data_IF_234953177560
#
_entry.id   IF_234953177560
#
_cell.length_a   1.000
_cell.length_b   1.000
_cell.length_c   1.000
_cell.angle_alpha   90.00
_cell.angle_beta   90.00
_cell.angle_gamma   90.00
#
_symmetry.space_group_name_H-M   'P 1'
#
loop_
_entity.id
_entity.type
_entity.pdbx_description
1 polymer ?
#
# COMPACT_ATOMS: atom_id res chain seq x y z
N UNK A 1 5.81 -15.90 -30.09
CA UNK A 1 5.21 -16.25 -28.53
C UNK A 1 7.14 -16.59 -28.23
N UNK A 2 7.09 -15.63 -27.00
CA UNK A 2 8.54 -15.82 -26.27
C UNK A 2 7.76 -16.47 -25.05
N UNK A 3 8.34 -18.11 -24.74
CA UNK A 3 8.25 -18.93 -23.97
C UNK A 3 8.19 -17.83 -22.48
N UNK A 4 7.45 -18.21 -21.84
CA UNK A 4 7.84 -17.93 -20.34
C UNK A 4 8.67 -18.45 -19.88
N UNK A 5 9.78 -18.37 -19.31
CA UNK A 5 10.53 -19.23 -18.72
C UNK A 5 10.19 -19.53 -17.58
N UNK A 6 10.44 -20.54 -16.74
CA UNK A 6 9.30 -21.08 -15.75
C UNK A 6 10.37 -19.97 -14.43
N UNK A 7 9.77 -19.38 -13.40
CA UNK A 7 10.16 -18.66 -12.43
C UNK A 7 11.31 -19.44 -11.77
N UNK A 8 13.21 -18.65 -12.01
CA UNK A 8 14.33 -19.73 -11.12
C UNK A 8 14.33 -19.18 -9.62
N UNK A 9 13.71 -20.48 -9.31
CA UNK A 9 13.85 -20.38 -7.93
C UNK A 9 15.13 -20.37 -7.20
N UNK A 10 15.38 -19.16 -5.93
CA UNK A 10 16.94 -19.29 -5.71
C UNK A 10 16.93 -19.58 -4.14
N UNK A 11 18.10 -20.30 -3.56
CA UNK A 11 18.07 -20.76 -2.36
C UNK A 11 19.49 -20.17 -2.04
N UNK A 12 19.25 -19.39 -0.47
CA UNK A 12 20.23 -18.08 0.23
C UNK A 12 20.38 -18.46 1.52
N UNK A 13 21.54 -18.11 2.04
CA UNK A 13 21.85 -18.03 3.54
C UNK A 13 21.34 -16.44 3.49
N UNK A 14 20.89 -15.44 4.77
CA UNK A 14 20.97 -14.28 5.10
C UNK A 14 20.66 -13.77 6.47
N UNK A 15 21.43 -13.07 6.82
CA UNK A 15 21.54 -12.70 8.28
C UNK A 15 20.42 -11.57 8.27
N UNK A 16 19.16 -11.66 9.28
CA UNK A 16 18.55 -11.08 9.76
C UNK A 16 18.88 -9.69 10.06
N UNK A 17 18.67 -8.75 9.71
CA UNK A 17 19.15 -7.22 10.39
C UNK A 17 18.50 -6.20 10.97
N UNK A 18 18.35 -5.59 11.74
CA UNK A 18 17.50 -3.69 12.21
C UNK A 18 17.50 -3.26 10.88
N UNK A 19 16.79 -2.50 10.13
CA UNK A 19 16.62 -1.55 9.30
C UNK A 19 17.01 -0.55 9.67
N UNK A 20 17.97 0.93 9.77
CA UNK A 20 18.21 1.41 10.33
C UNK A 20 16.53 2.61 9.74
N UNK A 21 16.39 3.12 10.76
CA UNK A 21 15.13 4.21 11.02
C UNK A 21 14.20 3.62 11.83
N UNK A 22 13.08 4.63 12.20
CA UNK A 22 12.83 4.75 13.35
C UNK A 22 11.65 3.91 13.10
N UNK A 23 11.58 2.71 12.71
CA UNK A 23 9.88 1.56 11.90
C UNK A 23 10.25 0.40 13.32
N UNK A 24 11.73 0.04 13.27
CA UNK A 24 12.31 -1.36 13.79
C UNK A 24 12.01 -1.96 12.73
N UNK A 25 12.05 -1.98 11.44
CA UNK A 25 11.82 -2.84 10.89
C UNK A 25 13.00 -4.13 10.54
N UNK A 26 12.81 -5.31 10.66
CA UNK A 26 13.61 -6.73 10.18
C UNK A 26 13.27 -7.02 9.05
N UNK A 27 14.66 -7.08 8.55
CA UNK A 27 15.04 -7.48 7.21
C UNK A 27 15.87 -8.53 6.58
N UNK A 28 15.83 -8.73 5.36
CA UNK A 28 17.24 -9.87 5.14
C UNK A 28 17.71 -8.29 3.33
N UNK A 29 18.82 -8.20 3.32
CA UNK A 29 19.43 -8.18 2.48
C UNK A 29 18.88 -9.50 0.87
N UNK A 30 18.62 -8.78 -0.13
CA UNK A 30 18.95 -10.41 -1.21
C UNK A 30 20.16 -10.24 -1.41
N UNK A 31 20.89 -11.07 -1.99
CA UNK A 31 22.21 -11.25 -1.85
C UNK A 31 22.59 -11.53 -3.52
N UNK A 32 21.63 -11.61 -4.30
CA UNK A 32 21.85 -11.35 -5.95
C UNK A 32 21.20 -10.16 -6.27
N UNK A 33 21.13 -9.82 -7.51
CA UNK A 33 20.51 -8.63 -8.34
C UNK A 33 19.40 -9.75 -8.72
N UNK A 34 18.24 -9.09 -8.31
CA UNK A 34 16.92 -9.31 -8.89
C UNK A 34 16.42 -8.93 -10.23
N UNK A 35 17.14 -7.81 -10.53
CA UNK A 35 16.93 -7.41 -12.19
C UNK A 35 17.22 -8.32 -13.17
N UNK A 36 18.77 -8.47 -12.72
CA UNK A 36 19.01 -9.91 -13.48
C UNK A 36 18.46 -11.09 -13.71
N UNK A 37 18.31 -11.38 -12.15
CA UNK A 37 17.75 -13.02 -12.44
C UNK A 37 16.37 -13.19 -12.41
N UNK A 38 15.69 -12.08 -12.08
CA UNK A 38 14.02 -12.34 -12.42
C UNK A 38 13.32 -11.00 -13.47
N UNK A 39 13.96 -10.17 -13.84
CA UNK A 39 13.82 -8.91 -14.67
C UNK A 39 12.79 -7.61 -14.13
N UNK A 40 12.48 -7.64 -12.42
CA UNK A 40 12.22 -6.74 -12.04
C UNK A 40 13.06 -5.42 -11.23
N UNK A 41 12.98 -4.19 -11.76
CA UNK A 41 13.50 -3.12 -10.69
C UNK A 41 12.76 -2.90 -9.89
N UNK A 42 11.62 -2.70 -9.97
CA UNK A 42 10.96 -2.45 -9.19
C UNK A 42 10.40 -3.04 -7.56
N UNK A 43 8.83 -3.13 -7.24
CA UNK A 43 8.70 -4.18 -6.05
C UNK A 43 8.46 -5.35 -7.13
N UNK A 44 8.51 -6.46 -6.57
CA UNK A 44 8.64 -7.84 -6.63
C UNK A 44 7.80 -8.78 -5.89
N UNK A 45 6.52 -9.49 -6.23
CA UNK A 45 5.65 -10.25 -5.54
C UNK A 45 6.89 -11.72 -5.16
N UNK A 46 7.21 -12.21 -4.25
CA UNK A 46 7.63 -13.53 -3.87
C UNK A 46 7.01 -14.76 -3.20
N UNK A 47 7.66 -15.86 -3.49
CA UNK A 47 6.39 -16.83 -2.65
C UNK A 47 7.66 -17.88 -2.26
N UNK A 48 7.58 -18.46 -1.07
CA UNK A 48 8.83 -19.37 -0.55
C UNK A 48 8.79 -19.68 0.85
N UNK A 49 10.13 -20.00 1.46
CA UNK A 49 10.34 -20.42 2.71
C UNK A 49 11.34 -19.41 3.67
N UNK A 50 11.31 -19.76 4.88
CA UNK A 50 12.27 -19.24 5.84
C UNK A 50 12.22 -20.31 6.66
N UNK A 51 13.83 -21.02 6.62
CA UNK A 51 13.99 -22.07 8.10
C UNK A 51 12.57 -22.65 7.64
N UNK A 52 11.88 -23.42 6.74
CA UNK A 52 10.99 -24.28 6.73
C UNK A 52 9.41 -23.95 6.86
N UNK A 53 9.81 -22.26 7.33
CA UNK A 53 8.18 -21.62 7.22
C UNK A 53 7.56 -21.12 5.98
N UNK A 54 6.36 -21.32 5.82
CA UNK A 54 6.00 -21.01 4.26
C UNK A 54 5.86 -19.46 4.39
N UNK A 55 5.90 -18.80 3.07
CA UNK A 55 5.72 -17.26 3.26
C UNK A 55 5.42 -16.68 1.94
N UNK A 56 4.52 -15.45 1.77
CA UNK A 56 4.20 -14.51 0.42
C UNK A 56 4.36 -13.42 0.93
N UNK A 57 5.10 -12.80 0.14
CA UNK A 57 5.96 -11.00 0.56
C UNK A 57 6.13 -10.43 -0.80
N UNK A 58 6.39 -9.43 -0.52
CA UNK A 58 6.75 -8.60 -1.65
C UNK A 58 8.37 -8.08 -1.33
N UNK A 59 9.58 -8.06 -2.03
CA UNK A 59 10.82 -7.52 -2.25
C UNK A 59 10.71 -6.29 -2.49
N UNK A 60 11.51 -4.98 -1.38
CA UNK A 60 11.13 -3.67 -1.99
C UNK A 60 12.71 -3.15 -2.67
N UNK A 61 12.61 -2.61 -3.92
CA UNK A 61 13.74 -1.60 -4.03
C UNK A 61 14.64 -1.18 -3.03
N UNK A 62 16.08 -0.70 -3.01
CA UNK A 62 16.75 0.31 -2.92
C UNK A 62 17.01 1.39 -3.45
N UNK A 63 17.24 2.01 -3.11
CA UNK A 63 18.23 3.62 -4.28
C UNK A 63 18.96 3.15 -4.69
N UNK A 64 19.42 2.40 -4.30
CA UNK A 64 20.56 1.47 -5.11
C UNK A 64 20.81 0.62 -6.46
N UNK A 65 19.46 -0.03 -6.22
CA UNK A 65 18.99 -0.92 -7.20
C UNK A 65 18.94 -2.43 -6.34
N UNK A 66 19.15 -2.50 -5.73
CA UNK A 66 19.57 -3.38 -4.74
C UNK A 66 18.06 -3.78 -4.09
N UNK A 67 17.75 -4.96 -3.69
CA UNK A 67 16.26 -5.18 -3.23
C UNK A 67 16.61 -6.10 -1.56
N UNK A 68 15.71 -5.62 -0.79
CA UNK A 68 15.38 -6.19 0.44
C UNK A 68 13.66 -6.71 0.60
N UNK A 69 13.78 -7.58 1.63
CA UNK A 69 12.69 -8.37 2.16
C UNK A 69 12.50 -8.05 3.45
N UNK A 70 11.18 -7.39 4.06
CA UNK A 70 10.73 -7.28 5.36
C UNK A 70 10.35 -8.14 6.41
N UNK A 71 10.62 -8.71 7.30
CA UNK A 71 10.37 -9.96 7.61
C UNK A 71 9.55 -9.82 9.21
N UNK A 72 8.00 -9.93 8.57
CA UNK A 72 6.96 -9.86 9.65
C UNK A 72 7.47 -10.43 10.94
N UNK A 73 6.56 -9.93 12.07
CA UNK A 73 6.70 -10.30 13.37
C UNK A 73 6.13 -12.14 13.43
N UNK A 74 5.33 -12.28 12.39
CA UNK A 74 4.86 -13.49 12.15
C UNK A 74 5.47 -14.37 11.55
N UNK A 75 6.58 -14.09 11.00
CA UNK A 75 7.38 -14.93 10.13
C UNK A 75 8.72 -15.02 10.69
N UNK A 76 8.95 -13.77 11.36
CA UNK A 76 9.75 -14.35 12.79
C UNK A 76 10.06 -14.97 13.76
N UNK A 77 8.32 -15.77 14.34
CA UNK A 77 8.08 -16.59 15.43
C UNK A 77 7.82 -17.70 14.17
N UNK A 78 7.30 -18.13 13.58
CA UNK A 78 7.62 -18.76 12.81
C UNK A 78 8.55 -19.91 11.85
N UNK A 79 9.68 -19.28 11.73
CA UNK A 79 10.81 -19.37 11.40
C UNK A 79 11.75 -19.44 12.49
N UNK A 80 11.65 -19.63 13.53
CA UNK A 80 12.52 -18.78 14.25
C UNK A 80 13.32 -18.26 14.58
N UNK A 81 12.99 -17.21 13.49
CA UNK A 81 14.96 -16.06 13.27
C UNK A 81 13.98 -14.77 13.56
N UNK A 82 15.85 -14.15 13.88
CA UNK A 82 15.10 -12.75 14.94
C UNK A 82 16.70 -11.94 14.65
N UNK A 83 16.89 -10.83 14.34
CA UNK A 83 18.16 -9.83 13.97
C UNK A 83 19.00 -10.36 14.93
N UNK A 84 19.93 -10.75 13.83
CA UNK A 84 21.20 -11.14 14.15
C UNK A 84 21.84 -12.69 14.19
N UNK A 85 20.11 -12.96 13.56
CA UNK A 85 20.41 -14.90 13.23
C UNK A 85 20.65 -14.72 11.66
N UNK A 86 21.37 -16.44 11.13
CA UNK A 86 21.01 -16.19 9.60
C UNK A 86 20.26 -17.39 9.59
N UNK A 87 19.14 -17.29 8.63
CA UNK A 87 18.53 -18.01 8.25
C UNK A 87 18.44 -18.74 6.61
N UNK A 88 17.78 -19.57 6.57
CA UNK A 88 18.13 -20.06 5.19
C UNK A 88 16.84 -19.81 4.15
N UNK A 89 17.25 -19.53 3.37
CA UNK A 89 15.76 -18.75 2.21
C UNK A 89 16.00 -19.43 1.35
N UNK A 90 14.19 -19.56 0.96
CA UNK A 90 14.36 -20.43 -0.61
C UNK A 90 12.92 -19.30 -1.03
N UNK A 91 13.09 -18.20 -2.69
CA UNK A 91 12.29 -17.70 -3.25
C UNK A 91 12.25 -17.98 -4.35
N UNK A 92 11.24 -17.46 -4.70
CA UNK A 92 10.29 -17.45 -6.53
C UNK A 92 9.85 -16.35 -6.30
N UNK A 93 9.37 -15.67 -7.78
CA UNK A 93 8.79 -15.09 -8.14
C UNK A 93 7.07 -15.66 -8.09
N UNK A 94 6.39 -14.64 -7.46
CA UNK A 94 4.88 -14.97 -7.24
C UNK A 94 3.76 -14.30 -8.74
N UNK A 95 3.92 -15.04 -9.54
CA UNK A 95 3.19 -14.81 -10.53
C UNK A 95 1.68 -15.41 -10.47
N UNK A 96 1.43 -15.66 -9.24
CA UNK A 96 0.28 -16.35 -8.81
C UNK A 96 -0.77 -15.24 -8.96
N UNK A 97 -2.24 -14.82 -9.68
CA UNK A 97 -3.55 -13.91 -9.07
C UNK A 97 -3.62 -14.04 -7.82
N UNK A 98 -3.44 -13.11 -6.93
CA UNK A 98 -4.25 -13.36 -5.53
C UNK A 98 -5.52 -12.71 -5.51
N UNK A 99 -6.44 -14.06 -5.93
CA UNK A 99 -8.04 -13.28 -5.08
C UNK A 99 -8.22 -12.84 -3.79
N UNK A 100 -8.72 -11.90 -3.30
CA UNK A 100 -9.47 -11.69 -1.90
C UNK A 100 -10.97 -12.29 -1.87
N UNK A 101 -10.94 -13.22 -1.22
CA UNK A 101 -11.88 -14.36 -1.22
C UNK A 101 -13.32 -13.21 -0.49
N UNK A 102 -14.13 -12.77 -0.58
CA UNK A 102 -15.26 -12.04 -0.46
C UNK A 102 -16.17 -12.73 0.69
N UNK A 103 -16.41 -12.52 1.99
CA UNK A 103 -17.18 -12.86 2.36
C UNK A 103 -19.18 -13.07 1.89
N UNK A 104 -19.14 -14.16 2.01
CA UNK A 104 -20.79 -13.80 1.61
C UNK A 104 -21.87 -12.89 2.29
N UNK A 105 -21.44 -12.30 3.59
CA UNK A 105 -22.23 -11.28 4.50
C UNK A 105 -22.46 -10.16 3.80
N UNK A 106 -20.89 -9.61 3.15
CA UNK A 106 -20.52 -8.58 2.15
C UNK A 106 -21.07 -8.94 0.92
N UNK A 107 -20.71 -9.86 0.04
CA UNK A 107 -21.39 -9.85 -0.75
C UNK A 107 -23.15 -9.67 -1.09
N UNK A 108 -23.90 -10.19 0.30
CA UNK A 108 -25.08 -9.64 0.09
C UNK A 108 -25.61 -8.25 0.73
N UNK A 109 -24.00 -7.43 1.47
CA UNK A 109 -24.91 -6.25 1.49
C UNK A 109 -24.49 -5.51 0.71
N UNK A 110 -23.38 -6.18 -0.91
CA UNK A 110 -23.49 -5.02 -1.66
C UNK A 110 -24.49 -5.15 -2.88
N UNK A 111 -25.73 -6.67 -2.62
CA UNK A 111 -26.45 -6.86 -3.79
C UNK A 111 -27.36 -5.75 -4.30
N UNK A 112 -27.58 -4.84 -3.17
CA UNK A 112 -28.50 -4.07 -3.66
C UNK A 112 -27.60 -2.94 -4.15
N UNK A 113 -26.12 -2.86 -4.49
CA UNK A 113 -25.87 -1.65 -5.02
C UNK A 113 -24.86 -1.99 -6.12
N UNK A 114 -25.20 -2.21 -7.57
CA UNK A 114 -24.38 -2.70 -8.10
C UNK A 114 -22.77 -1.59 -8.09
N UNK A 115 -23.25 -0.17 -8.31
CA UNK A 115 -22.10 0.88 -8.21
C UNK A 115 -21.04 0.49 -7.60
N UNK A 116 -21.77 0.34 -5.78
CA UNK A 116 -20.44 0.45 -4.78
C UNK A 116 -19.87 -0.95 -5.28
N UNK A 117 -20.27 -2.37 -5.76
CA UNK A 117 -19.84 -3.77 -5.86
C UNK A 117 -18.84 -3.19 -7.24
N UNK A 118 -18.89 -2.40 -8.42
CA UNK A 118 -18.04 -2.34 -9.45
C UNK A 118 -16.49 -1.60 -8.71
N UNK A 119 -17.15 -0.50 -7.73
CA UNK A 119 -16.45 0.61 -7.72
C UNK A 119 -14.97 -0.44 -6.22
N UNK A 120 -15.67 -0.96 -5.61
CA UNK A 120 -14.58 -2.24 -4.86
C UNK A 120 -14.35 -2.93 -5.51
N UNK A 121 -14.60 -3.48 -6.84
CA UNK A 121 -13.86 -4.41 -7.60
C UNK A 121 -12.35 -3.78 -8.54
N UNK A 122 -12.63 -2.66 -8.26
CA UNK A 122 -11.28 -1.25 -8.82
C UNK A 122 -10.80 -1.12 -7.86
N UNK A 123 -10.98 -1.54 -6.26
CA UNK A 123 -9.47 -1.29 -5.33
C UNK A 123 -8.41 -2.32 -5.71
N UNK A 124 -7.35 -2.11 -5.19
CA UNK A 124 -6.12 -2.90 -4.72
C UNK A 124 -6.41 -4.05 -4.65
N UNK A 125 -5.58 -5.13 -4.72
CA UNK A 125 -5.98 -6.69 -3.96
C UNK A 125 -5.37 -6.66 -2.00
N UNK A 126 -4.95 -5.34 -2.60
CA UNK A 126 -4.43 -5.73 -0.64
C UNK A 126 -5.14 -4.98 -0.47
N UNK A 127 -6.15 -4.01 -0.48
CA UNK A 127 -7.32 -2.68 -0.17
C UNK A 127 -8.71 -3.94 0.14
N UNK A 128 -9.17 -4.87 -0.66
CA UNK A 128 -10.01 -5.94 -0.88
C UNK A 128 -9.83 -6.88 0.09
N UNK A 129 -8.75 -7.72 -0.12
CA UNK A 129 -8.37 -8.62 0.91
C UNK A 129 -8.38 -7.91 2.40
N UNK A 130 -7.49 -6.40 2.59
CA UNK A 130 -8.04 -6.03 4.06
C UNK A 130 -9.20 -5.84 4.52
N UNK A 131 -10.34 -5.24 3.70
CA UNK A 131 -11.80 -5.30 3.74
C UNK A 131 -12.30 -6.79 4.08
N UNK A 132 -12.10 -7.88 3.04
CA UNK A 132 -12.33 -9.23 3.20
C UNK A 132 -12.26 -9.83 4.31
N UNK A 133 -11.00 -9.74 5.04
CA UNK A 133 -10.12 -9.73 6.32
C UNK A 133 -11.10 -9.48 7.82
N UNK A 134 -11.56 -8.06 7.57
CA UNK A 134 -11.70 -8.06 8.55
C UNK A 134 -13.37 -8.36 8.80
N UNK A 135 -14.17 -8.12 7.45
CA UNK A 135 -14.96 -9.45 7.89
C UNK A 135 -15.37 -10.55 8.34
N UNK A 136 -14.69 -10.96 7.67
CA UNK A 136 -13.87 -12.48 7.63
C UNK A 136 -14.06 -12.80 9.17
N UNK A 137 -12.94 -12.05 9.73
CA UNK A 137 -12.17 -11.91 11.41
C UNK A 137 -12.87 -12.40 12.46
N UNK A 138 -14.58 -12.07 12.63
CA UNK A 138 -15.20 -12.86 13.76
C UNK A 138 -16.14 -14.21 13.72
N UNK A 139 -15.17 -14.92 14.70
CA UNK A 139 -16.26 -15.93 14.63
C UNK A 139 -17.71 -16.08 14.46
N UNK A 140 -18.25 -15.19 15.20
CA UNK A 140 -19.72 -14.77 15.34
C UNK A 140 -20.40 -14.54 14.37
N UNK A 141 -21.25 -15.37 13.14
CA UNK A 141 -22.01 -15.04 12.09
C UNK A 141 -23.01 -13.71 12.24
N UNK A 142 -23.39 -13.43 13.05
CA UNK A 142 -24.19 -12.13 13.41
C UNK A 142 -23.24 -11.06 13.53
N UNK A 143 -22.33 -11.14 13.91
CA UNK A 143 -20.67 -10.01 13.93
C UNK A 143 -20.43 -9.58 12.86
N UNK A 144 -20.36 -10.75 11.77
CA UNK A 144 -19.88 -10.74 10.74
C UNK A 144 -20.69 -9.88 9.72
N UNK A 145 -22.31 -10.15 10.27
CA UNK A 145 -24.05 -9.08 9.20
C UNK A 145 -23.35 -7.90 9.72
N UNK A 146 -23.48 -7.82 11.15
CA UNK A 146 -22.81 -6.16 11.34
C UNK A 146 -21.49 -5.59 10.94
N UNK A 147 -20.99 -6.59 10.77
CA UNK A 147 -19.40 -6.13 10.28
C UNK A 147 -19.34 -5.83 8.96
N UNK A 148 -20.07 -6.40 8.19
CA UNK A 148 -20.20 -6.24 6.74
C UNK A 148 -20.76 -4.97 6.27
N UNK A 149 -22.25 -5.21 6.65
CA UNK A 149 -23.29 -3.65 6.78
C UNK A 149 -22.50 -2.60 6.68
N UNK A 150 -21.65 -2.30 8.28
CA UNK A 150 -20.95 -1.45 8.71
C UNK A 150 -19.74 -0.86 7.64
N UNK A 151 -18.96 -1.67 7.25
CA UNK A 151 -18.15 -1.74 6.51
C UNK A 151 -18.61 -1.16 4.65
N UNK A 152 -19.81 -1.95 4.08
CA UNK A 152 -20.52 -1.28 3.11
C UNK A 152 -21.28 0.24 3.19
N UNK A 153 -21.30 0.45 3.98
CA UNK A 153 -22.04 1.95 4.50
C UNK A 153 -20.20 2.88 4.47
N UNK A 154 -19.19 2.47 5.22
CA UNK A 154 -18.19 3.03 5.02
C UNK A 154 -17.52 3.21 3.17
N UNK A 155 -17.61 2.39 3.00
CA UNK A 155 -17.20 2.26 1.35
C UNK A 155 -18.05 2.98 0.32
N UNK A 156 -19.89 2.88 0.67
CA UNK A 156 -20.14 3.97 0.40
C UNK A 156 -20.02 5.48 0.30
N UNK A 157 -20.01 6.00 1.76
CA UNK A 157 -19.54 6.98 2.10
C UNK A 157 -18.23 7.55 1.36
N UNK A 158 -17.22 6.95 1.18
CA UNK A 158 -15.51 6.64 0.41
C UNK A 158 -16.07 6.85 -1.13
N UNK A 159 -17.06 6.45 -2.03
CA UNK A 159 -17.43 6.25 -2.91
C UNK A 159 -17.64 7.75 -3.32
N UNK A 160 -18.71 7.89 -2.50
CA UNK A 160 -19.22 9.56 -3.02
C UNK A 160 -18.54 10.47 -2.65
N UNK A 161 -17.95 10.65 -1.23
CA UNK A 161 -16.96 11.40 -0.99
C UNK A 161 -15.64 11.66 -2.43
N UNK A 162 -15.42 10.57 -3.10
CA UNK A 162 -14.57 10.78 -4.09
C UNK A 162 -15.08 11.91 -5.42
N UNK A 163 -16.75 11.54 -5.19
CA UNK A 163 -17.23 12.66 -6.67
C UNK A 163 -17.41 13.85 -5.83
N UNK A 164 -18.13 13.74 -4.87
CA UNK A 164 -18.24 14.88 -4.13
C UNK A 164 -17.57 15.01 -2.99
N UNK A 165 -16.55 16.35 -2.43
CA UNK A 165 -16.35 16.04 -0.77
C UNK A 165 -16.99 16.75 -0.24
N UNK A 166 -17.11 15.79 1.43
CA UNK A 166 -18.29 16.38 2.45
C UNK A 166 -18.19 16.92 2.96
N UNK A 167 -18.96 18.10 3.67
CA UNK A 167 -19.20 19.55 4.25
C UNK A 167 -17.69 19.56 5.14
N UNK A 168 -17.58 18.63 5.73
CA UNK A 168 -16.66 18.65 6.97
C UNK A 168 -14.88 18.79 5.93
N UNK A 169 -14.48 17.99 5.15
CA UNK A 169 -13.71 18.26 3.86
C UNK A 169 -13.56 19.61 3.26
N UNK A 170 -14.88 19.71 2.83
CA UNK A 170 -15.27 21.32 2.33
C UNK A 170 -14.80 22.21 3.03
N UNK A 171 -15.21 22.36 4.33
CA UNK A 171 -14.81 23.21 5.56
C UNK A 171 -13.21 23.43 5.77
N UNK A 172 -12.61 22.19 5.72
CA UNK A 172 -11.28 22.24 6.16
C UNK A 172 -10.51 22.43 5.05
N UNK A 173 -10.72 22.19 3.88
CA UNK A 173 -9.92 22.93 2.86
C UNK A 173 -10.23 24.35 2.26
N UNK A 174 -11.40 24.67 2.87
CA UNK A 174 -11.39 26.47 2.95
C UNK A 174 -10.67 26.72 3.99
N UNK A 175 -10.45 26.20 5.31
CA UNK A 175 -9.51 26.73 6.03
C UNK A 175 -7.84 26.44 5.87
N UNK A 176 -8.20 25.59 4.79
CA UNK A 176 -6.46 25.80 4.54
C UNK A 176 -6.31 25.53 3.13
N UNK A 177 -6.40 26.47 2.20
CA UNK A 177 -6.38 26.55 0.21
C UNK A 177 -5.10 25.76 0.38
N UNK A 178 -4.07 25.78 0.75
CA UNK A 178 -2.74 25.04 0.43
C UNK A 178 -3.07 23.79 0.36
N UNK A 179 -3.62 22.98 1.41
CA UNK A 179 -3.53 22.00 1.54
C UNK A 179 -4.87 21.34 0.29
N UNK A 180 -5.84 22.27 -0.27
CA UNK A 180 -6.76 22.22 -1.22
C UNK A 180 -5.75 21.72 -2.67
N UNK A 181 -4.73 23.04 -2.61
CA UNK A 181 -3.65 22.76 -4.14
C UNK A 181 -3.31 21.15 -4.18
N UNK A 182 -2.51 20.82 -2.76
CA UNK A 182 -2.17 19.63 -2.90
C UNK A 182 -3.12 18.13 -2.67
N UNK A 183 -4.35 18.39 -2.06
CA UNK A 183 -5.11 17.48 -2.62
C UNK A 183 -5.48 17.57 -4.21
N UNK A 184 -6.13 18.58 -4.86
CA UNK A 184 -5.40 18.34 -6.28
C UNK A 184 -4.45 17.76 -7.22
N UNK A 185 -3.82 17.86 -6.75
CA UNK A 185 -2.30 17.19 -7.33
C UNK A 185 -2.06 15.54 -6.63
N UNK A 186 -2.61 15.59 -5.26
CA UNK A 186 -2.79 14.02 -5.68
C UNK A 186 -3.59 12.86 -6.90
N UNK A 187 -3.01 12.07 -6.95
CA UNK A 187 -3.53 10.93 -7.63
C UNK A 187 -5.24 10.27 -7.22
N UNK A 188 -5.98 9.60 -7.84
CA UNK A 188 -7.35 9.45 -7.17
C UNK A 188 -6.83 8.14 -6.45
N UNK A 189 -6.28 7.47 -6.22
CA UNK A 189 -5.72 6.30 -5.70
C UNK A 189 -5.40 7.15 -3.87
N UNK A 190 -4.52 8.03 -4.17
CA UNK A 190 -4.06 8.75 -3.28
C UNK A 190 -5.27 8.94 -1.93
N UNK A 191 -6.16 10.26 -2.89
CA UNK A 191 -6.90 10.49 -2.56
C UNK A 191 -8.11 9.62 -1.91
N UNK A 192 -8.52 8.38 -2.57
CA UNK A 192 -9.21 7.31 -2.07
C UNK A 192 -8.61 7.35 -0.54
N UNK A 193 -7.11 6.40 -0.84
CA UNK A 193 -6.17 6.13 0.55
C UNK A 193 -6.43 6.78 1.63
N UNK A 194 -6.62 7.98 1.53
CA UNK A 194 -7.01 9.03 2.36
C UNK A 194 -8.63 9.18 3.03
N UNK A 195 -9.73 9.28 2.11
CA UNK A 195 -11.11 9.01 2.22
C UNK A 195 -11.08 7.70 3.37
N UNK A 196 -10.84 6.81 2.74
CA UNK A 196 -10.99 5.31 3.39
C UNK A 196 -10.74 5.23 4.87
N UNK A 197 -9.28 5.82 5.22
CA UNK A 197 -8.44 6.32 6.10
C UNK A 197 -9.52 6.84 7.39
N UNK A 198 -10.71 8.07 6.35
CA UNK A 198 -11.41 9.07 7.34
C UNK A 198 -12.01 8.07 7.96
N UNK A 199 -13.22 6.96 7.00
CA UNK A 199 -14.28 7.11 6.86
C UNK A 199 -14.16 5.41 8.01
N UNK A 200 -13.40 5.03 8.06
CA UNK A 200 -12.90 3.71 8.77
C UNK A 200 -13.21 3.93 10.28
N UNK A 201 -13.13 4.85 10.51
CA UNK A 201 -13.09 5.47 12.13
C UNK A 201 -14.09 5.97 12.70
N UNK A 202 -14.79 5.37 13.67
CA UNK A 202 -16.84 6.23 13.85
C UNK A 202 -16.40 7.48 14.87
N UNK A 203 -15.62 7.32 15.71
CA UNK A 203 -15.58 8.34 16.32
C UNK A 203 -14.81 9.79 15.76
N UNK A 204 -15.56 10.84 16.44
CA UNK A 204 -15.35 12.33 15.89
C UNK A 204 -14.19 12.19 16.12
N UNK A 205 -13.40 12.72 17.17
CA UNK A 205 -11.83 13.15 17.43
C UNK A 205 -11.09 12.05 16.28
N UNK A 206 -10.90 10.88 16.17
CA UNK A 206 -10.10 10.01 15.64
C UNK A 206 -10.32 10.32 13.96
N UNK A 207 -11.48 10.70 13.29
CA UNK A 207 -11.86 11.18 12.06
C UNK A 207 -11.01 12.55 12.26
N UNK A 208 -11.15 13.22 13.12
CA UNK A 208 -10.49 14.49 12.99
C UNK A 208 -8.80 14.52 13.23
N UNK A 209 -8.61 13.90 14.07
CA UNK A 209 -6.87 13.16 13.51
C UNK A 209 -6.02 12.52 12.51
N UNK A 210 -7.48 12.03 11.40
CA UNK A 210 -7.27 11.82 10.39
C UNK A 210 -7.50 12.72 8.92
N UNK A 211 -8.20 13.46 9.48
CA UNK A 211 -7.87 14.51 8.38
C UNK A 211 -7.20 15.97 8.66
N UNK A 212 -6.88 16.19 9.78
CA UNK A 212 -5.67 16.51 10.07
C UNK A 212 -3.99 15.71 9.34
N UNK A 213 -3.98 14.87 9.50
CA UNK A 213 -2.75 14.00 8.97
C UNK A 213 -3.22 13.75 7.65
N UNK A 214 -4.51 13.98 6.70
CA UNK A 214 -4.78 14.09 5.42
C UNK A 214 -4.31 15.57 4.83
N UNK A 215 -4.52 16.59 5.78
CA UNK A 215 -4.12 17.87 5.23
C UNK A 215 -2.67 18.31 5.55
N UNK A 216 -1.87 17.47 6.04
CA UNK A 216 -0.44 17.70 6.10
C UNK A 216 0.37 17.04 5.35
N UNK A 217 -0.19 15.69 4.74
CA UNK A 217 -0.02 15.18 3.70
C UNK A 217 -0.29 16.50 2.18
N UNK A 218 -1.36 16.63 2.12
CA UNK A 218 -1.94 17.33 1.37
C UNK A 218 -0.61 18.91 1.13
N UNK A 219 -0.56 19.54 2.03
CA UNK A 219 0.58 20.46 1.97
C UNK A 219 1.68 20.24 1.68
N UNK A 220 2.30 19.27 2.05
CA UNK A 220 3.48 18.70 1.86
C UNK A 220 3.89 18.46 0.10
N UNK A 221 2.47 18.23 -0.41
CA UNK A 221 2.33 17.79 -2.07
C UNK A 221 2.11 19.01 -2.81
N UNK A 222 1.55 20.51 -2.06
CA UNK A 222 1.30 21.40 -2.77
C UNK A 222 3.05 22.20 -3.14
N UNK A 223 4.11 22.14 -1.70
CA UNK A 223 5.26 22.05 -1.95
C UNK A 223 6.38 21.27 -2.68
N UNK A 224 5.57 20.15 -2.75
CA UNK A 224 6.96 19.57 -3.87
C UNK A 224 6.91 19.75 -5.38
N UNK A 225 5.59 20.32 -6.16
CA UNK A 225 5.63 20.47 -6.84
C UNK A 225 6.55 21.72 -7.26
N UNK A 226 6.85 22.96 -6.40
CA UNK A 226 7.64 24.18 -7.19
C UNK A 226 9.37 23.96 -6.90
N UNK A 227 9.39 22.09 -6.07
CA UNK A 227 10.67 22.48 -6.50
C UNK A 227 11.03 21.74 -8.00
N UNK A 228 10.28 20.74 -8.48
CA UNK A 228 10.69 20.22 -9.55
C UNK A 228 9.95 21.35 -11.36
N UNK A 229 9.41 22.15 -10.28
CA UNK A 229 8.95 23.37 -11.03
C UNK A 229 10.07 24.62 -11.49
N UNK A 230 10.84 24.83 -10.15
CA UNK A 230 11.87 25.47 -10.28
C UNK A 230 13.32 24.69 -10.56
N UNK A 231 13.44 23.72 -10.95
CA UNK A 231 14.57 22.49 -11.03
C UNK A 231 14.39 22.84 -12.43
N UNK A 232 13.26 22.84 -13.22
CA UNK A 232 12.99 22.59 -14.75
C UNK A 232 13.18 24.24 -15.45
N UNK A 233 12.99 25.16 -14.37
CA UNK A 233 13.13 26.69 -14.32
C UNK A 233 14.80 27.19 -14.82
N UNK A 234 15.26 26.27 -13.44
CA UNK A 234 16.45 26.66 -13.81
C UNK A 234 17.40 25.82 -14.77
N UNK A 235 17.09 24.54 -15.43
CA UNK A 235 17.62 23.81 -16.13
C UNK A 235 16.81 24.78 -17.71
N UNK A 236 16.19 25.34 -17.76
CA UNK A 236 15.73 26.11 -18.84
C UNK A 236 16.64 27.76 -18.94
N UNK A 237 16.59 28.13 -17.71
CA UNK A 237 17.28 29.57 -18.39
C UNK A 237 18.80 29.19 -18.14
N UNK A 238 19.11 28.23 -17.58
CA UNK A 238 20.84 27.88 -17.48
C UNK A 238 21.70 27.34 -19.20
N UNK A 239 20.18 27.20 -19.85
CA UNK A 239 20.65 26.79 -21.70
C UNK A 239 20.58 28.14 -22.71
N UNK A 240 19.98 28.91 -21.75
CA UNK A 240 20.41 30.34 -22.21
C UNK A 240 21.35 31.37 -22.51
N UNK A 241 22.41 30.96 -21.84
CA UNK A 241 23.68 31.75 -22.03
C UNK A 241 25.15 31.87 -22.13
N UNK A 242 24.85 30.63 -22.84
CA UNK A 242 26.36 30.23 -23.60
C UNK A 242 26.45 30.18 -24.99
N UNK A 243 25.74 31.19 -25.81
CA UNK A 243 25.99 31.82 -27.24
C UNK A 243 25.96 33.05 -27.25
N UNK A 244 26.79 33.98 -26.18
CA UNK A 244 27.11 35.02 -27.03
C UNK A 244 28.70 35.18 -26.45
#
# INVERSE_FOLDING_TARGET
MKSKSKPIAKSFKATLERMQGNLGWVIIRIPFDVEKVWGARGRLRVKGEINGFSLRTTLFPTSSGSHFLLITKRMQAGAHARAGITAHFWLEPDLEVRKAIMPLELKRAFSQDRLLQRWFDNLSFSMRRWICNEVAQPKGAETRVRRAERIAEQLMATMEAERELPPILKAAFARDPRAFEGWQRMTPTQRRHNLLGIFHYRSPESRERRIAKMLEEAVARAGSGDRGQKEKRATVSGSFEELE
#
